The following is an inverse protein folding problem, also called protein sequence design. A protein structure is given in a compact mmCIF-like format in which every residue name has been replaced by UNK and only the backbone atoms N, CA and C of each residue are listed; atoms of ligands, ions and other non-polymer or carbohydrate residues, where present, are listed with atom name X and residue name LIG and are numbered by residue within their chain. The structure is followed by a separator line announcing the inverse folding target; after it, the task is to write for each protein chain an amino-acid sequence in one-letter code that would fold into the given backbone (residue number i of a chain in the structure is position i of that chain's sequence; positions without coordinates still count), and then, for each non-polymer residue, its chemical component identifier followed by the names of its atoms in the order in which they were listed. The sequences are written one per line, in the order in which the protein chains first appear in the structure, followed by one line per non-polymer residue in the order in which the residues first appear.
data_IF_252173071437
#
_entry.id   IF_252173071437
#
_cell.length_a   1.000
_cell.length_b   1.000
_cell.length_c   1.000
_cell.angle_alpha   90.00
_cell.angle_beta   90.00
_cell.angle_gamma   90.00
#
_symmetry.space_group_name_H-M   'P 1'
#
loop_
_entity.id
_entity.type
_entity.pdbx_description
1 polymer ?
#
# COMPACT_ATOMS: atom_id res chain seq x y z
N UNK A 1 -9.85 25.16 4.88
CA UNK A 1 -9.53 24.11 3.54
C UNK A 1 -8.33 23.47 3.36
N UNK A 2 -6.73 23.60 3.72
CA UNK A 2 -5.68 22.95 3.83
C UNK A 2 -5.36 21.97 4.87
N UNK A 3 -6.71 22.28 5.84
CA UNK A 3 -6.07 20.51 6.38
C UNK A 3 -7.65 19.63 5.53
N UNK A 4 -8.47 19.55 5.02
CA UNK A 4 -9.46 18.77 4.40
C UNK A 4 -8.38 18.53 3.02
N UNK A 5 -7.57 19.05 2.54
CA UNK A 5 -6.47 18.60 1.38
C UNK A 5 -5.65 17.87 1.65
N UNK A 6 -5.13 18.00 3.47
CA UNK A 6 -4.21 16.88 4.10
C UNK A 6 -5.05 15.49 4.01
N UNK A 7 -5.87 15.50 4.46
CA UNK A 7 -6.64 14.62 4.60
C UNK A 7 -7.10 13.76 3.78
N UNK A 8 -7.28 14.00 2.43
CA UNK A 8 -7.59 13.57 0.90
C UNK A 8 -6.07 13.27 0.55
N UNK A 9 -5.63 14.06 0.30
CA UNK A 9 -4.14 13.13 -0.02
C UNK A 9 -3.57 12.54 1.10
N UNK A 10 -4.14 12.10 1.92
CA UNK A 10 -3.66 10.97 3.07
C UNK A 10 -4.36 10.00 2.40
N UNK A 11 -5.55 10.41 2.25
CA UNK A 11 -6.54 9.30 2.22
C UNK A 11 -6.42 8.59 0.89
N UNK A 12 -5.87 9.37 -0.61
CA UNK A 12 -5.29 8.87 -1.49
C UNK A 12 -4.55 7.99 -1.92
N UNK A 13 -3.31 8.32 -0.98
CA UNK A 13 -2.02 7.20 -0.57
C UNK A 13 -2.82 5.68 -0.10
N UNK A 14 -3.68 6.50 1.25
CA UNK A 14 -3.80 4.87 1.60
C UNK A 14 -4.25 3.75 0.56
N UNK A 15 -5.80 4.80 -0.29
CA UNK A 15 -7.01 3.59 -0.71
C UNK A 15 -5.67 3.41 -1.65
N UNK A 16 -4.51 4.20 -2.92
CA UNK A 16 -4.00 3.66 -3.52
C UNK A 16 -3.20 2.75 -3.56
N UNK A 17 -2.27 2.71 -2.03
CA UNK A 17 -1.74 1.83 -1.37
C UNK A 17 -2.89 0.04 -1.46
N UNK A 18 -3.42 0.35 -0.75
CA UNK A 18 -4.87 -0.65 -0.72
C UNK A 18 -5.09 -1.18 -1.41
N UNK A 19 -5.37 -0.81 -2.89
CA UNK A 19 -5.77 -1.28 -4.16
C UNK A 19 -4.86 -1.98 -5.05
N UNK A 20 -3.50 -0.75 -4.69
CA UNK A 20 -2.41 -2.04 -5.15
C UNK A 20 -1.85 -3.19 -4.89
N UNK A 21 -2.17 -3.37 -3.75
CA UNK A 21 -1.82 -4.32 -2.76
C UNK A 21 -2.42 -5.57 -3.06
N UNK A 22 -3.92 -4.90 -2.85
CA UNK A 22 -5.06 -6.12 -3.10
C UNK A 22 -4.85 -6.66 -4.67
N UNK A 23 -4.30 -5.69 -5.25
CA UNK A 23 -4.52 -6.55 -6.80
C UNK A 23 -3.33 -7.29 -6.77
N UNK A 24 -2.01 -7.28 -6.31
CA UNK A 24 -1.19 -7.64 -6.72
C UNK A 24 -1.35 -9.07 -5.48
N UNK A 25 -1.43 -9.49 -4.34
CA UNK A 25 -2.39 -10.40 -4.18
C UNK A 25 -3.02 -11.08 -4.70
N UNK A 26 -3.96 -10.53 -5.05
CA UNK A 26 -5.26 -11.51 -5.88
C UNK A 26 -4.49 -12.09 -7.19
N UNK A 27 -3.32 -11.44 -8.16
CA UNK A 27 -2.75 -11.69 -8.87
C UNK A 27 -1.63 -12.95 -8.33
N UNK A 28 -1.22 -13.17 -7.31
CA UNK A 28 -0.57 -14.23 -6.37
C UNK A 28 -1.55 -15.22 -6.11
N UNK A 29 -2.69 -15.50 -5.55
CA UNK A 29 -3.50 -16.13 -5.67
C UNK A 29 -3.60 -16.51 -6.39
N UNK A 30 -4.33 -16.19 -8.08
CA UNK A 30 -5.03 -16.65 -8.73
C UNK A 30 -3.71 -17.32 -9.57
N UNK A 31 -2.27 -17.06 -9.37
CA UNK A 31 -1.40 -18.02 -10.54
C UNK A 31 -1.15 -19.08 -9.48
N UNK A 32 -1.14 -18.87 -8.57
CA UNK A 32 -0.58 -19.91 -7.09
C UNK A 32 -1.93 -21.05 -7.44
N UNK A 33 -3.14 -21.04 -7.86
CA UNK A 33 -4.30 -21.88 -7.44
C UNK A 33 -4.81 -22.14 -9.37
N UNK A 34 -4.19 -21.50 -10.68
CA UNK A 34 -5.26 -21.52 -11.64
C UNK A 34 -3.62 -21.99 -12.79
N UNK A 35 -2.39 -22.14 -12.67
CA UNK A 35 -1.75 -22.34 -13.48
C UNK A 35 -1.04 -21.74 -14.67
N UNK A 36 -1.29 -20.05 -13.91
CA UNK A 36 -0.25 -19.37 -14.87
C UNK A 36 -0.99 -18.70 -16.51
N UNK A 37 -2.69 -18.64 -16.44
CA UNK A 37 -3.56 -18.08 -17.88
C UNK A 37 -3.03 -16.24 -17.99
N UNK A 38 -1.64 -15.89 -18.51
CA UNK A 38 -1.62 -14.47 -18.43
C UNK A 38 -3.03 -13.34 -18.56
N UNK A 39 -4.39 -14.24 -18.94
CA UNK A 39 -5.41 -13.38 -19.55
C UNK A 39 -5.91 -12.26 -18.44
N UNK A 40 -5.79 -13.81 -17.16
CA UNK A 40 -6.19 -13.82 -15.66
C UNK A 40 -5.72 -12.20 -15.36
N UNK A 41 -4.32 -11.56 -15.35
CA UNK A 41 -4.00 -10.68 -14.40
C UNK A 41 -4.50 -8.94 -15.08
N UNK A 42 -5.46 -9.34 -16.19
CA UNK A 42 -5.79 -8.35 -16.36
C UNK A 42 -6.71 -6.90 -15.78
N UNK A 43 -7.75 -7.93 -15.38
CA UNK A 43 -7.90 -6.73 -14.24
C UNK A 43 -7.36 -6.36 -12.64
N UNK A 44 -6.14 -7.07 -12.52
CA UNK A 44 -5.20 -7.04 -11.58
C UNK A 44 -4.33 -5.57 -12.15
N UNK A 45 -4.36 -5.34 -13.57
CA UNK A 45 -3.22 -4.36 -14.16
C UNK A 45 -4.16 -3.02 -14.11
N UNK A 46 -5.17 -3.37 -14.33
CA UNK A 46 -6.50 -2.26 -14.18
C UNK A 46 -6.71 -1.67 -12.90
N UNK A 47 -6.90 -2.81 -12.24
CA UNK A 47 -7.08 -1.83 -10.39
C UNK A 47 -5.35 -1.10 -10.14
N UNK A 48 -4.38 -2.30 -10.16
CA UNK A 48 -3.29 -1.19 -9.83
C UNK A 48 -3.32 -0.29 -10.46
N UNK A 49 -3.45 -0.02 -11.86
CA UNK A 49 -3.40 1.84 -12.62
C UNK A 49 -4.36 2.10 -12.21
N UNK A 50 -5.37 2.30 -11.68
CA UNK A 50 -6.27 3.19 -10.41
C UNK A 50 -5.72 3.09 -9.46
N UNK A 51 -4.47 2.49 -8.46
CA UNK A 51 -4.05 2.85 -7.78
C UNK A 51 -3.17 3.37 -7.68
N UNK A 52 -2.27 3.31 -8.81
CA UNK A 52 -1.10 4.27 -9.04
C UNK A 52 -1.96 5.64 -9.51
N UNK A 53 -2.52 6.00 -9.75
CA UNK A 53 -3.23 7.40 -10.41
C UNK A 53 -3.93 7.65 -9.42
N UNK A 54 -4.40 7.07 -8.31
CA UNK A 54 -4.59 7.84 -6.76
C UNK A 54 -3.44 7.54 -5.87
N UNK A 55 -2.12 7.14 -5.60
CA UNK A 55 -1.06 7.60 -5.18
C UNK A 55 0.02 8.69 -5.92
N UNK A 56 0.11 9.32 -7.56
CA UNK A 56 0.12 10.33 -7.93
C UNK A 56 -0.27 11.06 -7.77
N UNK A 57 -1.77 11.11 -7.55
CA UNK A 57 -2.86 11.97 -6.91
C UNK A 57 -2.07 12.59 -5.43
N UNK A 58 -2.12 11.62 -4.44
CA UNK A 58 -2.21 11.31 -3.04
C UNK A 58 -0.31 12.31 -3.14
N UNK A 59 0.30 11.54 -3.82
CA UNK A 59 1.71 12.46 -3.36
C UNK A 59 1.77 13.69 -3.81
N UNK A 60 1.27 14.09 -5.16
CA UNK A 60 1.22 15.64 -5.56
C UNK A 60 0.71 16.42 -4.74
N UNK A 61 -0.67 16.03 -4.08
CA UNK A 61 -1.46 16.97 -3.65
C UNK A 61 -0.66 17.10 -1.82
N UNK A 62 0.02 15.89 -0.86
CA UNK A 62 0.91 15.88 -0.27
C UNK A 62 1.76 16.46 -0.51
N UNK A 63 2.55 16.68 -1.14
CA UNK A 63 3.93 17.45 -1.34
C UNK A 63 3.32 19.11 -1.35
N UNK A 64 2.21 19.13 -1.72
CA UNK A 64 2.40 20.69 -2.14
C UNK A 64 1.77 21.22 -0.78
N UNK A 65 1.17 20.09 0.46
CA UNK A 65 0.20 21.28 1.45
C UNK A 65 1.81 20.70 2.43
N UNK A 66 2.40 19.59 2.28
CA UNK A 66 3.19 19.57 3.72
C UNK A 66 4.41 19.72 3.53
N UNK A 67 4.96 20.14 1.64
CA UNK A 67 6.41 20.66 1.40
C UNK A 67 7.57 19.54 2.12
N UNK A 68 6.73 18.42 2.44
CA UNK A 68 8.07 17.65 3.02
C UNK A 68 7.80 16.00 2.62
N UNK A 69 8.83 15.63 1.51
CA UNK A 69 8.26 14.05 0.62
C UNK A 69 9.04 12.99 1.85
N UNK A 70 9.66 13.23 2.54
CA UNK A 70 9.86 12.47 3.85
C UNK A 70 8.51 11.65 4.74
N UNK A 71 7.80 12.65 5.03
CA UNK A 71 6.46 12.34 5.61
C UNK A 71 5.40 12.02 4.74
N UNK A 72 5.34 11.96 3.54
CA UNK A 72 4.39 11.51 2.45
C UNK A 72 5.08 10.06 2.48
N UNK A 73 6.18 10.00 2.42
CA UNK A 73 6.63 8.46 2.13
C UNK A 73 6.96 7.21 3.19
N UNK A 74 6.88 8.51 4.64
CA UNK A 74 6.82 7.36 5.71
C UNK A 74 5.13 7.32 5.63
N UNK A 75 4.16 8.10 5.75
CA UNK A 75 2.85 7.73 5.46
C UNK A 75 2.48 6.22 4.40
N UNK A 76 3.48 6.54 3.14
CA UNK A 76 3.04 4.95 2.16
C UNK A 76 3.32 4.44 2.39
N UNK A 77 4.77 4.07 3.48
CA UNK A 77 5.54 3.08 3.64
C UNK A 77 4.57 2.57 5.34
N UNK A 78 4.08 3.16 5.62
CA UNK A 78 3.21 2.64 6.80
C UNK A 78 1.83 2.66 5.81
N UNK A 79 1.00 2.72 5.77
CA UNK A 79 0.11 2.59 4.66
C UNK A 79 0.61 0.63 4.06
N UNK A 80 1.26 0.39 4.08
CA UNK A 80 1.92 -0.44 3.30
C UNK A 80 2.18 -1.68 4.26
N UNK A 81 3.04 -1.06 5.49
CA UNK A 81 2.79 -2.24 6.46
C UNK A 81 2.07 -2.86 7.11
N UNK A 82 0.66 -1.73 7.23
CA UNK A 82 -0.20 -2.07 8.21
C UNK A 82 -1.51 -3.10 6.88
N UNK A 83 -1.61 -2.47 5.49
CA UNK A 83 -2.17 -3.07 4.74
C UNK A 83 -2.16 -4.01 4.38
N UNK A 84 -1.27 -4.79 3.92
CA UNK A 84 -0.43 -5.53 3.38
C UNK A 84 -0.69 -7.24 3.48
N UNK A 85 -0.07 -6.98 5.35
CA UNK A 85 -0.14 -8.48 6.38
C UNK A 85 -1.50 -8.66 6.37
N UNK A 86 -2.45 -7.27 6.35
CA UNK A 86 -3.73 -7.40 6.84
C UNK A 86 -4.59 -8.23 5.35
N UNK A 87 -4.07 -7.68 4.44
CA UNK A 87 -5.10 -7.98 3.20
C UNK A 87 -4.37 -9.76 2.91
N UNK A 88 -2.78 -10.06 3.37
CA UNK A 88 -2.57 -11.71 3.06
C UNK A 88 -3.09 -12.56 3.63
N UNK A 89 -3.12 -12.02 4.99
CA UNK A 89 -3.89 -12.99 6.19
C UNK A 89 -5.30 -13.03 5.85
N UNK A 90 -6.15 -12.12 5.57
CA UNK A 90 -7.53 -12.50 4.87
C UNK A 90 -7.87 -13.17 3.48
N UNK A 91 -6.26 -13.06 3.01
CA UNK A 91 -6.87 -13.86 1.24
C UNK A 91 -6.19 -15.54 1.16
N UNK A 92 -5.11 -15.53 2.03
CA UNK A 92 -4.16 -17.00 2.11
C UNK A 92 -4.63 -17.46 3.24
N UNK A 93 -5.10 -16.81 4.51
CA UNK A 93 -5.22 -17.44 5.55
C UNK A 93 -3.95 -18.14 6.48
N UNK A 94 -2.75 -17.55 6.24
CA UNK A 94 -1.31 -18.11 6.21
C UNK A 94 -0.89 -17.23 7.56
N UNK A 95 -0.15 -17.09 8.45
CA UNK A 95 0.46 -16.80 9.44
C UNK A 95 1.86 -16.49 8.70
N UNK A 96 2.38 -14.77 8.96
CA UNK A 96 3.81 -14.78 8.35
C UNK A 96 4.74 -15.73 9.05
N UNK A 97 5.60 -15.76 8.85
CA UNK A 97 7.02 -16.54 8.85
C UNK A 97 7.89 -15.68 9.79
N UNK A 98 8.67 -16.53 10.92
CA UNK A 98 9.41 -15.48 11.75
C UNK A 98 10.25 -14.23 11.48
N UNK A 99 10.88 -15.00 9.32
CA UNK A 99 11.32 -14.05 9.43
C UNK A 99 10.74 -12.67 8.59
N UNK A 100 9.37 -12.79 8.25
CA UNK A 100 8.81 -11.86 7.88
C UNK A 100 7.62 -10.67 9.00
N UNK A 101 7.58 -11.63 9.61
CA UNK A 101 7.35 -11.06 11.24
C UNK A 101 8.65 -10.16 11.64
N UNK A 102 9.42 -10.35 12.12
CA UNK A 102 10.21 -9.47 12.24
C UNK A 102 10.26 -8.37 11.31
N UNK A 103 10.83 -8.24 10.07
CA UNK A 103 10.53 -7.32 8.96
C UNK A 103 9.66 -5.97 8.98
N UNK A 104 8.06 -7.27 9.53
CA UNK A 104 7.34 -6.37 9.56
C UNK A 104 7.21 -5.35 11.28
N UNK A 105 7.56 -5.73 12.30
CA UNK A 105 8.18 -4.95 13.43
C UNK A 105 9.22 -3.89 13.10
N UNK A 106 10.46 -4.77 12.67
CA UNK A 106 11.57 -3.49 12.22
C UNK A 106 10.64 -1.95 11.17
N UNK A 107 10.03 -2.63 10.58
CA UNK A 107 9.27 -1.63 9.46
C UNK A 107 8.48 -0.70 9.94
N UNK A 108 7.53 -1.19 11.00
CA UNK A 108 6.73 -0.78 11.55
C UNK A 108 7.26 0.66 12.79
N UNK A 109 8.38 0.02 13.03
CA UNK A 109 9.16 1.27 13.81
C UNK A 109 10.17 1.71 13.11
N UNK A 110 10.63 1.94 12.02
CA UNK A 110 11.54 2.90 10.67
C UNK A 110 10.27 3.84 10.81
N UNK A 111 8.77 3.25 10.43
CA UNK A 111 7.84 4.35 9.76
C UNK A 111 7.29 5.15 10.70
N UNK A 112 7.00 5.04 12.26
CA UNK A 112 6.89 5.56 13.24
C UNK A 112 8.14 6.41 13.32
N UNK A 113 9.22 6.02 13.61
CA UNK A 113 10.36 7.01 13.26
C UNK A 113 10.52 8.25 12.27
N UNK A 114 9.70 7.92 11.18
CA UNK A 114 9.97 8.95 10.12
C UNK A 114 8.91 10.07 10.11
N UNK A 115 7.98 9.45 10.87
CA UNK A 115 6.74 10.32 11.58
C UNK A 115 6.82 10.90 12.35
N UNK A 116 7.54 10.81 13.55
CA UNK A 116 7.75 11.52 14.65
C UNK A 116 9.28 12.26 15.16
N UNK A 117 10.21 11.89 14.15
CA UNK A 117 11.32 12.65 14.39
C UNK A 117 11.50 13.71 12.93
#
# INVERSE_FOLDING_TARGET
MTLVLKIVAVAAIFLGEALSIFAELIASRQFGKAGGDLAMLWPMFLLVSLGGILLVFGYALGYMYLKNIWIIVAISVGAILVVEPILAVLLFRDVPTAGSLIGLILGGFGALAAIFL
#
